data_IF_698746448247
#
_entry.id   IF_698746448247
#
_cell.length_a   1.000
_cell.length_b   1.000
_cell.length_c   1.000
_cell.angle_alpha   90.00
_cell.angle_beta   90.00
_cell.angle_gamma   90.00
#
_symmetry.space_group_name_H-M   'P 1'
#
loop_
_entity.id
_entity.type
_entity.pdbx_description
1 polymer ?
#
# COMPACT_ATOMS: atom_id res chain seq x y z
N UNK A 1 18.92 56.81 43.09
CA UNK A 1 18.62 58.31 41.70
C UNK A 1 18.81 57.26 40.74
N UNK A 2 17.34 57.14 40.00
CA UNK A 2 16.89 56.59 38.92
C UNK A 2 16.72 57.39 37.57
N UNK A 3 17.96 57.13 37.07
CA UNK A 3 18.42 58.47 36.02
C UNK A 3 17.31 58.23 34.89
N UNK A 4 16.02 58.67 34.61
CA UNK A 4 15.14 59.07 33.70
C UNK A 4 15.78 59.28 32.25
N UNK A 5 15.83 58.08 31.14
CA UNK A 5 16.36 58.71 29.79
C UNK A 5 15.29 59.37 29.09
N UNK A 6 14.49 59.49 29.39
CA UNK A 6 13.41 60.21 28.92
C UNK A 6 13.51 61.40 28.39
N UNK A 7 14.28 62.35 29.83
CA UNK A 7 14.39 63.55 30.53
C UNK A 7 16.01 64.34 29.32
N UNK A 8 16.92 63.28 29.17
CA UNK A 8 18.19 63.62 28.23
C UNK A 8 17.78 64.06 26.63
N UNK A 9 16.47 63.21 26.29
CA UNK A 9 16.29 63.69 24.51
C UNK A 9 15.40 64.80 24.62
N UNK A 10 14.85 65.41 25.85
CA UNK A 10 14.31 66.87 25.40
C UNK A 10 15.25 67.98 25.57
N UNK A 11 16.40 67.94 25.79
CA UNK A 11 17.41 68.78 25.59
C UNK A 11 18.14 69.02 24.29
N UNK A 12 17.76 68.86 23.46
CA UNK A 12 18.20 68.92 22.03
C UNK A 12 17.37 69.68 21.00
N UNK A 13 16.61 70.59 22.05
CA UNK A 13 15.47 71.73 21.39
C UNK A 13 15.13 72.04 20.09
N UNK A 14 13.92 72.63 20.06
CA UNK A 14 13.20 73.24 18.65
C UNK A 14 12.72 72.22 17.90
N UNK A 15 11.44 71.57 18.10
CA UNK A 15 10.16 71.80 17.46
C UNK A 15 10.30 72.84 15.97
N UNK A 16 9.59 73.18 14.64
CA UNK A 16 9.31 72.58 13.55
C UNK A 16 8.99 73.46 12.68
N UNK A 17 9.18 73.74 11.38
CA UNK A 17 9.06 74.70 10.78
C UNK A 17 10.49 74.79 9.77
N UNK A 18 9.77 74.94 8.40
CA UNK A 18 10.58 75.66 7.30
C UNK A 18 11.55 74.38 6.81
N UNK A 19 11.13 73.47 6.07
CA UNK A 19 11.51 73.14 4.54
C UNK A 19 10.16 73.05 3.39
N UNK A 20 9.88 74.31 3.19
CA UNK A 20 8.80 73.89 1.93
C UNK A 20 9.48 74.03 0.88
N UNK A 21 9.17 72.43 0.31
CA UNK A 21 9.30 72.00 -0.86
C UNK A 21 8.48 71.42 -1.37
N UNK A 22 7.90 72.04 -2.53
CA UNK A 22 6.24 71.80 -3.10
C UNK A 22 6.79 70.31 -3.77
N UNK A 23 6.14 69.34 -3.26
CA UNK A 23 5.75 67.79 -3.68
C UNK A 23 4.19 68.20 -4.12
N UNK A 24 4.44 68.33 -5.69
CA UNK A 24 3.20 68.28 -6.34
C UNK A 24 2.14 66.14 -5.67
N UNK A 25 1.57 66.92 -5.20
CA UNK A 25 0.51 65.59 -4.72
C UNK A 25 -0.01 65.16 -5.87
N UNK A 26 0.53 63.85 -6.31
CA UNK A 26 -0.21 62.98 -7.17
C UNK A 26 -1.31 61.94 -6.09
N UNK A 27 -2.44 62.78 -6.83
CA UNK A 27 -3.53 62.17 -5.57
C UNK A 27 -3.68 60.13 -5.97
N UNK A 28 -2.87 59.87 -5.10
CA UNK A 28 -2.78 58.44 -5.09
C UNK A 28 -4.23 58.19 -4.48
N UNK A 29 -5.56 57.37 -4.88
CA UNK A 29 -6.21 56.78 -4.54
C UNK A 29 -6.05 55.87 -3.79
N UNK A 30 -6.73 56.11 -2.32
CA UNK A 30 -6.45 55.07 -1.39
C UNK A 30 -7.10 53.93 -1.59
N UNK A 31 -6.70 52.88 -2.38
CA UNK A 31 -6.89 51.76 -2.31
C UNK A 31 -7.03 51.11 -1.20
N UNK A 32 -8.12 50.90 0.02
CA UNK A 32 -8.33 50.34 1.23
C UNK A 32 -7.26 49.36 1.62
N UNK A 33 -5.97 49.37 2.21
CA UNK A 33 -5.58 48.47 2.20
C UNK A 33 -6.18 47.33 3.35
N UNK A 34 -7.18 46.64 2.96
CA UNK A 34 -7.47 45.39 3.14
C UNK A 34 -6.67 44.82 4.28
N UNK A 35 -6.20 45.16 5.52
CA UNK A 35 -5.59 44.49 6.70
C UNK A 35 -6.68 42.87 6.82
N UNK A 36 -6.41 42.00 5.63
CA UNK A 36 -6.87 40.99 5.92
C UNK A 36 -5.75 40.70 6.46
N UNK A 37 -5.69 40.29 8.12
CA UNK A 37 -5.15 38.76 8.45
C UNK A 37 -5.09 37.87 7.82
N UNK A 38 -4.29 37.28 7.05
CA UNK A 38 -3.87 36.06 6.08
C UNK A 38 -4.11 34.98 6.98
N UNK A 39 -5.13 34.61 7.34
CA UNK A 39 -4.99 32.95 8.22
C UNK A 39 -4.35 32.27 7.29
N UNK A 40 -3.23 31.84 7.60
CA UNK A 40 -2.76 30.97 6.87
C UNK A 40 -3.39 29.45 6.49
N UNK A 41 -3.05 28.73 5.30
CA UNK A 41 -4.42 27.87 5.00
C UNK A 41 -3.83 26.81 5.63
N UNK A 42 -4.53 26.56 6.66
CA UNK A 42 -4.04 25.17 7.31
C UNK A 42 -4.16 23.91 6.09
N UNK A 43 -3.12 23.53 6.60
CA UNK A 43 -2.48 22.37 5.56
C UNK A 43 -2.49 21.11 6.31
N UNK A 44 -2.79 20.24 5.42
CA UNK A 44 -3.00 19.19 5.96
C UNK A 44 -2.02 17.96 5.78
N UNK A 45 -0.94 17.70 6.05
CA UNK A 45 -0.27 16.75 5.60
C UNK A 45 -0.47 15.30 5.92
N UNK A 46 -0.48 14.66 4.90
CA UNK A 46 -0.93 12.85 4.84
C UNK A 46 0.58 12.48 5.26
N UNK A 47 1.02 10.99 5.89
CA UNK A 47 1.59 10.05 6.00
C UNK A 47 1.66 9.78 4.59
N UNK A 48 3.08 9.85 3.29
CA UNK A 48 2.79 8.61 2.04
C UNK A 48 3.14 7.18 2.43
N UNK A 49 2.97 6.81 4.31
CA UNK A 49 3.32 5.69 4.45
C UNK A 49 1.37 4.74 4.59
N UNK A 50 0.42 5.42 4.07
CA UNK A 50 -0.89 4.77 4.24
C UNK A 50 -0.90 4.44 6.06
N UNK A 51 -1.67 3.46 5.79
CA UNK A 51 -2.39 2.46 6.79
C UNK A 51 -2.49 1.31 6.01
N UNK A 52 -2.16 0.24 6.53
CA UNK A 52 -2.11 -0.49 5.25
C UNK A 52 -3.27 -1.36 5.87
N UNK A 53 -4.31 -2.13 4.84
CA UNK A 53 -5.76 -2.82 4.65
C UNK A 53 -5.57 -3.77 6.19
N UNK A 54 -7.27 -3.78 6.41
CA UNK A 54 -7.23 -5.06 7.10
C UNK A 54 -6.33 -6.05 6.60
N UNK A 55 -5.46 -7.33 7.29
CA UNK A 55 -5.39 -8.26 6.74
C UNK A 55 -6.22 -9.50 7.47
N UNK A 56 -7.01 -10.09 6.31
CA UNK A 56 -8.07 -11.13 6.95
C UNK A 56 -6.99 -12.53 6.86
N UNK A 57 -7.55 -13.14 7.77
CA UNK A 57 -6.47 -14.57 7.94
C UNK A 57 -7.33 -15.68 7.58
N UNK A 58 -7.00 -16.51 6.09
CA UNK A 58 -7.52 -17.41 6.10
C UNK A 58 -6.51 -19.03 6.75
N UNK A 59 -7.33 -19.86 6.93
CA UNK A 59 -7.04 -20.82 7.43
C UNK A 59 -6.31 -21.57 6.76
N UNK A 60 -5.19 -22.11 6.96
CA UNK A 60 -4.61 -23.35 6.13
C UNK A 60 -5.97 -24.88 6.08
N UNK A 61 -5.40 -25.16 5.26
CA UNK A 61 -6.26 -26.36 4.81
C UNK A 61 -6.10 -27.69 5.68
N UNK A 62 -6.90 -28.05 6.76
CA UNK A 62 -6.87 -28.90 8.14
C UNK A 62 -5.98 -30.30 7.14
N UNK A 63 -4.92 -31.28 7.47
CA UNK A 63 -4.49 -32.00 7.40
C UNK A 63 -4.87 -33.20 7.75
N UNK A 64 -4.09 -34.31 6.52
CA UNK A 64 -5.58 -35.16 6.28
C UNK A 64 -4.59 -36.17 7.57
N UNK A 65 -6.06 -37.15 8.50
CA UNK A 65 -4.73 -38.50 9.39
C UNK A 65 -4.50 -38.89 8.23
N UNK A 66 -4.77 -39.54 7.49
CA UNK A 66 -3.97 -40.90 6.59
C UNK A 66 -4.19 -40.12 5.13
N UNK A 67 -3.35 -41.07 4.00
CA UNK A 67 -3.59 -41.18 2.16
C UNK A 67 -4.34 -42.37 2.39
N UNK A 68 -5.01 -43.19 2.96
CA UNK A 68 -5.47 -44.41 2.75
C UNK A 68 -6.54 -44.33 2.11
N UNK A 69 -6.84 -44.40 0.87
CA UNK A 69 -8.22 -44.34 -0.34
C UNK A 69 -8.18 -42.67 0.14
N UNK A 70 -7.61 -42.31 -0.11
CA UNK A 70 -8.00 -40.58 -0.82
C UNK A 70 -7.35 -40.47 -1.87
N UNK A 71 -7.85 -39.43 -2.28
CA UNK A 71 -7.71 -39.01 -3.77
C UNK A 71 -6.43 -37.20 -3.47
N UNK A 72 -5.43 -37.73 -4.88
CA UNK A 72 -4.37 -36.57 -4.09
C UNK A 72 -4.76 -36.21 -5.84
N UNK A 73 -4.74 -34.50 -5.92
CA UNK A 73 -4.41 -33.90 -7.29
C UNK A 73 -3.16 -33.49 -7.69
N UNK A 74 -2.82 -34.02 -8.73
CA UNK A 74 -1.53 -33.37 -9.06
C UNK A 74 -2.03 -32.16 -10.29
N UNK A 75 -1.47 -31.08 -9.77
CA UNK A 75 -1.87 -29.71 -10.63
C UNK A 75 -0.34 -29.12 -11.46
N UNK A 76 -0.72 -29.12 -12.57
CA UNK A 76 0.78 -28.90 -13.24
C UNK A 76 0.18 -27.24 -13.40
N UNK A 77 1.09 -26.06 -13.45
CA UNK A 77 0.52 -24.31 -13.51
C UNK A 77 1.88 -24.29 -14.74
N UNK A 78 2.26 -25.57 -15.23
CA UNK A 78 2.99 -24.43 -16.65
C UNK A 78 4.42 -24.24 -16.27
N UNK A 79 4.88 -24.26 -14.88
CA UNK A 79 6.14 -24.57 -14.93
C UNK A 79 7.09 -25.07 -16.08
N UNK A 80 8.15 -25.10 -16.11
CA UNK A 80 9.02 -25.61 -16.87
C UNK A 80 9.45 -27.09 -16.08
N UNK A 81 9.03 -27.97 -16.37
CA UNK A 81 10.01 -29.54 -15.63
C UNK A 81 8.65 -30.31 -14.67
N UNK A 82 7.66 -29.05 -14.10
CA UNK A 82 6.58 -28.85 -13.02
C UNK A 82 5.66 -30.37 -13.08
N UNK A 83 5.30 -30.66 -14.44
CA UNK A 83 4.42 -31.68 -15.08
C UNK A 83 5.13 -32.83 -14.79
N UNK A 84 6.68 -32.90 -15.77
CA UNK A 84 7.47 -33.91 -15.55
C UNK A 84 7.60 -34.67 -14.00
N UNK A 85 8.12 -33.59 -13.03
CA UNK A 85 8.29 -34.01 -11.52
C UNK A 85 6.82 -34.62 -11.42
N UNK A 86 5.52 -34.23 -11.38
CA UNK A 86 4.57 -34.56 -10.73
C UNK A 86 3.70 -35.99 -11.82
N UNK A 87 4.53 -36.01 -13.05
CA UNK A 87 4.28 -37.15 -13.53
C UNK A 87 4.83 -38.55 -12.85
N UNK A 88 6.55 -38.59 -12.38
CA UNK A 88 7.00 -39.26 -11.53
C UNK A 88 7.16 -39.32 -10.40
N UNK A 89 6.14 -38.22 -9.79
CA UNK A 89 5.50 -38.19 -8.00
C UNK A 89 4.57 -39.52 -7.83
N UNK A 90 3.79 -39.23 -9.54
CA UNK A 90 2.58 -39.92 -9.17
C UNK A 90 3.07 -41.47 -9.63
N UNK A 91 3.90 -41.91 -10.24
CA UNK A 91 4.63 -43.76 -10.41
C UNK A 91 5.21 -43.75 -9.33
N UNK A 92 5.98 -42.90 -8.53
CA UNK A 92 6.20 -42.91 -7.07
C UNK A 92 4.76 -43.61 -5.94
N UNK A 93 3.74 -42.71 -6.09
CA UNK A 93 2.94 -42.94 -5.33
C UNK A 93 2.39 -44.12 -5.64
N UNK A 94 1.88 -44.73 -6.78
CA UNK A 94 1.55 -45.95 -7.09
C UNK A 94 2.38 -47.11 -6.33
N UNK A 95 3.65 -46.87 -6.82
CA UNK A 95 4.47 -48.05 -5.96
C UNK A 95 4.45 -47.96 -5.17
N UNK A 96 4.66 -46.88 -4.22
CA UNK A 96 5.13 -47.00 -2.24
C UNK A 96 3.80 -46.58 -1.70
N UNK A 97 2.54 -45.99 -2.09
CA UNK A 97 1.31 -46.13 -1.21
C UNK A 97 0.13 -46.34 -2.48
N UNK A 98 -0.14 -47.91 -3.16
CA UNK A 98 -1.01 -47.99 -3.93
C UNK A 98 -2.58 -47.56 -3.27
N UNK A 99 -2.77 -47.23 -2.19
CA UNK A 99 -3.60 -46.92 -1.61
C UNK A 99 -4.26 -45.62 -1.78
N UNK A 100 -3.79 -44.59 -2.14
CA UNK A 100 -3.45 -43.31 -2.57
C UNK A 100 -3.75 -43.29 -4.43
N UNK A 101 -5.04 -42.39 -4.19
CA UNK A 101 -5.54 -41.90 -5.56
C UNK A 101 -4.74 -41.22 -6.62
N UNK A 102 -3.71 -41.02 -7.15
CA UNK A 102 -3.50 -39.65 -7.82
C UNK A 102 -4.35 -39.29 -8.84
N UNK A 103 -4.41 -38.15 -9.26
CA UNK A 103 -5.09 -37.46 -10.69
C UNK A 103 -4.54 -36.58 -10.96
N UNK A 104 -3.44 -36.31 -12.43
CA UNK A 104 -3.15 -35.19 -12.96
C UNK A 104 -3.86 -34.65 -13.64
N UNK A 105 -3.55 -32.58 -13.59
CA UNK A 105 -4.15 -32.26 -14.43
C UNK A 105 -3.42 -30.84 -14.88
N UNK A 106 -3.64 -30.33 -15.95
CA UNK A 106 -3.03 -29.22 -16.36
C UNK A 106 -3.96 -27.84 -16.14
N UNK A 107 -3.51 -26.97 -15.52
CA UNK A 107 -4.29 -25.57 -15.61
C UNK A 107 -4.45 -25.28 -16.62
N UNK A 108 -5.79 -24.88 -17.10
CA UNK A 108 -5.62 -23.35 -18.28
C UNK A 108 -4.65 -22.21 -17.86
N UNK A 109 -4.48 -21.37 -18.85
CA UNK A 109 -4.03 -20.19 -18.92
C UNK A 109 -2.51 -20.42 -17.95
N UNK A 110 -2.15 -19.29 -17.98
CA UNK A 110 -0.74 -18.47 -17.11
C UNK A 110 -1.10 -18.80 -15.29
N UNK A 111 0.43 -19.08 -14.61
CA UNK A 111 -0.02 -19.14 -13.33
C UNK A 111 -0.87 -18.27 -12.43
N UNK A 112 -0.72 -17.42 -12.47
CA UNK A 112 -1.68 -15.91 -11.96
C UNK A 112 -3.09 -16.33 -12.67
N UNK A 113 -3.19 -16.64 -13.54
CA UNK A 113 -4.44 -16.48 -14.15
C UNK A 113 -5.69 -17.80 -13.61
N UNK A 114 -6.94 -17.46 -13.53
CA UNK A 114 -7.70 -18.79 -12.57
C UNK A 114 -8.40 -19.48 -13.52
N UNK A 115 -8.88 -20.56 -12.68
CA UNK A 115 -9.29 -22.03 -13.69
C UNK A 115 -10.77 -22.27 -12.81
N UNK A 116 -11.73 -21.50 -12.85
CA UNK A 116 -12.40 -22.17 -11.55
C UNK A 116 -13.16 -23.43 -12.08
N UNK A 117 -12.95 -24.06 -13.53
CA UNK A 117 -13.55 -25.37 -13.65
C UNK A 117 -12.39 -26.55 -12.72
N UNK A 118 -11.24 -26.11 -13.17
CA UNK A 118 -10.49 -27.07 -12.29
C UNK A 118 -10.74 -26.82 -10.89
N UNK A 119 -10.85 -25.94 -10.33
CA UNK A 119 -11.05 -25.42 -9.02
C UNK A 119 -12.17 -25.84 -8.62
N UNK A 120 -13.50 -25.76 -9.33
CA UNK A 120 -14.58 -26.97 -8.97
C UNK A 120 -14.79 -28.30 -8.90
N UNK A 121 -13.84 -28.59 -9.85
CA UNK A 121 -13.31 -30.36 -9.99
C UNK A 121 -12.52 -30.81 -8.58
N UNK A 122 -11.89 -30.05 -8.47
CA UNK A 122 -10.86 -30.13 -7.39
C UNK A 122 -11.72 -30.61 -6.04
N UNK A 123 -12.23 -29.23 -5.21
CA UNK A 123 -12.96 -29.16 -4.53
C UNK A 123 -14.43 -30.32 -4.28
N UNK A 124 -14.88 -30.87 -5.40
CA UNK A 124 -15.91 -31.97 -5.48
C UNK A 124 -15.30 -33.21 -4.99
N UNK A 125 -13.75 -33.58 -5.70
CA UNK A 125 -13.29 -34.86 -5.74
C UNK A 125 -11.97 -35.11 -4.88
N UNK A 126 -11.54 -34.31 -4.88
CA UNK A 126 -10.03 -34.29 -3.82
C UNK A 126 -10.30 -34.24 -2.89
N UNK A 127 -9.36 -35.17 -1.73
CA UNK A 127 -8.73 -34.83 -0.95
C UNK A 127 -7.49 -34.36 0.07
N UNK A 128 -6.77 -34.00 -1.29
CA UNK A 128 -5.46 -33.29 -1.04
C UNK A 128 -5.07 -32.67 -2.12
N UNK A 129 -4.27 -31.68 -2.56
CA UNK A 129 -3.88 -31.14 -4.02
C UNK A 129 -2.35 -30.83 -4.08
N UNK A 130 -1.34 -31.16 -4.67
CA UNK A 130 0.05 -31.02 -4.73
C UNK A 130 -0.09 -30.07 -6.35
N UNK A 131 0.23 -28.92 -6.14
CA UNK A 131 0.67 -27.85 -7.22
C UNK A 131 2.11 -27.46 -7.78
N UNK A 132 2.90 -27.60 -8.93
CA UNK A 132 3.92 -27.11 -8.91
C UNK A 132 4.46 -25.88 -9.67
N UNK A 133 4.58 -25.07 -8.30
CA UNK A 133 4.40 -23.33 -8.89
C UNK A 133 5.61 -22.78 -9.21
N UNK A 134 6.26 -23.67 -9.63
CA UNK A 134 7.80 -23.35 -9.81
C UNK A 134 8.70 -22.55 -8.64
N UNK A 135 10.45 -21.85 -8.83
CA UNK A 135 10.76 -21.10 -7.42
C UNK A 135 10.55 -19.90 -7.59
#
# INVERSE_FOLDING_TARGET
MKVNRRKLLSLLGMSPALLAGSRVEAEQKKKGVHSGAGSEPKLTALSPKGAPPAVARFAMAPRLGTLDGKTIYMVDTGFFGGGTLLQEMQEWFQQNVPGVKTVFRKKAGGYAEDDPKLWAEIKANANAAIMAIGH
#
